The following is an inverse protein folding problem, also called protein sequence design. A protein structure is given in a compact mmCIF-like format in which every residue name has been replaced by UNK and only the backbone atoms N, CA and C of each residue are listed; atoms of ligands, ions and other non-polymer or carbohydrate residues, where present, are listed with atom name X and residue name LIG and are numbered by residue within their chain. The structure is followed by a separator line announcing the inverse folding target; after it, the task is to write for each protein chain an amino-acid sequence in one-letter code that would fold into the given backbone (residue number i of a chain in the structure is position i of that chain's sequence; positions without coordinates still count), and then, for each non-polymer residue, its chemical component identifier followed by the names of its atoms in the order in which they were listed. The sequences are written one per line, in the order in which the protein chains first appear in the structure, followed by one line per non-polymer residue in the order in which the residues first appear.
data_IF_360574451000
#
_entry.id   IF_360574451000
#
_cell.length_a   1.000
_cell.length_b   1.000
_cell.length_c   1.000
_cell.angle_alpha   90.00
_cell.angle_beta   90.00
_cell.angle_gamma   90.00
#
_symmetry.space_group_name_H-M   'P 1'
#
loop_
_entity.id
_entity.type
_entity.pdbx_description
1 polymer ?
#
# COMPACT_ATOMS: atom_id res chain seq x y z
N UNK A 1 -10.75 12.65 13.51
CA UNK A 1 -11.74 11.54 13.02
C UNK A 1 -12.71 11.93 12.18
N UNK A 2 -13.35 12.79 12.42
CA UNK A 2 -14.71 13.22 11.41
C UNK A 2 -14.34 13.54 10.45
N UNK A 3 -13.11 13.87 9.57
CA UNK A 3 -12.19 13.47 8.16
C UNK A 3 -12.18 12.41 7.56
N UNK A 4 -11.02 11.75 8.61
CA UNK A 4 -11.10 9.84 8.15
C UNK A 4 -12.35 9.45 7.36
N UNK A 5 -13.33 9.77 8.50
CA UNK A 5 -14.89 8.96 8.22
C UNK A 5 -15.55 9.95 6.56
N UNK A 6 -15.34 11.30 6.52
CA UNK A 6 -15.75 11.55 5.13
C UNK A 6 -14.90 11.37 3.95
N UNK A 7 -13.06 11.04 4.20
CA UNK A 7 -12.46 10.62 2.93
C UNK A 7 -12.71 9.16 3.21
N UNK A 8 -13.13 8.09 3.60
CA UNK A 8 -13.22 6.76 3.65
C UNK A 8 -14.34 7.14 2.72
N UNK A 9 -15.49 7.59 2.27
CA UNK A 9 -16.22 7.27 1.61
C UNK A 9 -16.22 8.03 -0.07
N UNK A 10 -14.48 8.20 -0.20
CA UNK A 10 -14.07 8.74 -1.16
C UNK A 10 -13.26 8.01 -2.17
N UNK A 11 -12.92 8.18 -2.97
CA UNK A 11 -11.69 7.67 -3.60
C UNK A 11 -10.27 8.79 -3.60
N UNK A 12 -10.48 9.37 -2.69
CA UNK A 12 -9.05 10.60 -2.95
C UNK A 12 -7.83 9.91 -2.25
N UNK A 13 -6.75 10.12 -2.90
CA UNK A 13 -5.42 9.52 -1.85
C UNK A 13 -5.57 10.34 -0.53
N UNK A 14 -5.00 10.07 0.79
CA UNK A 14 -5.14 10.19 1.46
C UNK A 14 -3.43 10.76 2.15
N UNK A 15 -3.05 11.86 2.85
CA UNK A 15 -1.43 12.02 3.52
C UNK A 15 -2.53 12.01 4.86
N UNK A 16 -1.21 10.94 5.85
CA UNK A 16 -1.18 10.74 7.17
C UNK A 16 0.12 11.35 7.29
N UNK A 17 0.12 12.83 8.28
CA UNK A 17 0.57 13.28 9.00
C UNK A 17 1.32 13.02 10.31
N UNK A 18 2.22 13.10 11.07
CA UNK A 18 2.34 12.58 12.33
C UNK A 18 3.49 12.16 13.19
N UNK A 19 4.13 11.98 14.04
CA UNK A 19 5.41 11.33 14.74
C UNK A 19 5.54 10.09 14.55
N UNK A 20 6.36 9.85 14.19
CA UNK A 20 6.97 8.31 14.36
C UNK A 20 6.24 7.53 15.64
N UNK A 21 5.90 6.07 15.72
CA UNK A 21 5.14 5.54 16.39
C UNK A 21 3.67 5.91 16.92
N UNK A 22 3.18 6.93 16.21
CA UNK A 22 1.41 7.09 16.34
C UNK A 22 0.50 6.69 15.92
N UNK A 23 0.72 5.18 15.45
CA UNK A 23 -0.39 4.52 15.14
C UNK A 23 -0.66 4.81 13.66
N UNK A 24 0.08 5.92 12.55
CA UNK A 24 -0.33 5.68 11.16
C UNK A 24 -0.89 4.71 10.72
N UNK A 25 -0.37 3.35 10.43
CA UNK A 25 -0.58 2.35 9.85
C UNK A 25 -2.16 1.91 10.44
N UNK A 26 -2.32 1.97 11.28
CA UNK A 26 -3.95 1.41 12.32
C UNK A 26 -4.81 2.27 12.05
N UNK A 27 -4.45 3.53 11.82
CA UNK A 27 -5.25 4.72 11.73
C UNK A 27 -5.63 4.72 9.73
N UNK A 28 -4.44 4.45 8.84
CA UNK A 28 -5.15 3.96 7.21
C UNK A 28 -5.71 2.66 7.23
N UNK A 29 -5.77 1.48 8.06
CA UNK A 29 -6.24 0.66 8.09
C UNK A 29 -7.65 0.42 8.03
N UNK A 30 -7.96 1.84 9.00
CA UNK A 30 -9.08 2.20 10.11
C UNK A 30 -9.93 2.70 8.91
N UNK A 31 -9.03 3.62 7.96
CA UNK A 31 -10.12 4.71 6.76
C UNK A 31 -10.59 3.15 5.87
N UNK A 32 -9.72 2.46 5.43
CA UNK A 32 -9.72 1.53 4.15
C UNK A 32 -10.97 0.41 5.30
N UNK A 33 -10.87 -0.01 6.77
CA UNK A 33 -12.26 -0.58 6.87
C UNK A 33 -13.31 0.36 6.55
N UNK A 34 -13.61 1.26 6.80
CA UNK A 34 -14.59 2.14 6.90
C UNK A 34 -14.75 2.88 5.27
N UNK A 35 -14.36 2.50 4.34
CA UNK A 35 -14.44 2.50 2.68
C UNK A 35 -15.75 1.84 2.13
N UNK A 36 -15.28 2.25 1.24
CA UNK A 36 -16.35 1.55 -0.21
C UNK A 36 -15.64 -0.05 -0.48
N UNK A 37 -14.23 0.11 -0.61
CA UNK A 37 -13.29 -0.48 -0.59
C UNK A 37 -13.28 -2.00 0.57
N UNK A 38 -13.43 -1.80 1.78
CA UNK A 38 -13.22 -2.38 2.66
C UNK A 38 -13.48 -4.05 2.75
N UNK A 39 -14.04 -4.95 1.73
CA UNK A 39 -13.99 -6.13 1.45
C UNK A 39 -12.97 -6.27 0.41
N UNK A 40 -11.84 -5.54 0.35
CA UNK A 40 -10.94 -5.76 -0.97
C UNK A 40 -9.95 -5.75 -0.04
N UNK A 41 -8.46 -5.92 -0.72
CA UNK A 41 -7.21 -5.84 -0.12
C UNK A 41 -6.72 -5.06 0.41
N UNK A 42 -6.08 -4.68 1.09
CA UNK A 42 -5.48 -3.52 2.17
C UNK A 42 -3.97 -4.01 2.38
N UNK A 43 -2.86 -3.25 1.49
CA UNK A 43 -1.40 -3.83 0.94
C UNK A 43 -0.65 -2.44 1.80
N UNK A 44 0.34 -2.99 3.01
CA UNK A 44 0.54 -1.97 3.72
C UNK A 44 2.33 -2.31 3.22
N UNK A 45 2.92 -1.20 3.35
CA UNK A 45 4.64 -1.09 2.53
C UNK A 45 4.84 -0.36 3.45
N UNK A 46 6.30 -0.95 4.04
CA UNK A 46 7.18 0.21 4.67
C UNK A 46 8.49 0.97 3.79
N UNK A 47 8.37 1.73 3.05
CA UNK A 47 9.38 2.21 2.06
C UNK A 47 10.90 2.53 2.81
N UNK A 48 10.96 2.21 4.23
CA UNK A 48 12.33 2.60 4.90
C UNK A 48 13.00 1.53 5.21
N UNK A 49 12.82 0.60 4.81
CA UNK A 49 13.00 -1.34 4.71
C UNK A 49 13.80 -1.55 3.62
N UNK A 50 13.71 -0.44 2.56
CA UNK A 50 13.93 -0.99 0.77
C UNK A 50 14.80 -0.20 0.55
N UNK A 51 15.76 -0.52 0.17
CA UNK A 51 16.61 0.35 -0.92
C UNK A 51 15.52 0.87 -2.01
N UNK A 52 16.04 1.56 -2.98
CA UNK A 52 15.19 2.29 -4.19
C UNK A 52 14.82 1.05 -5.04
N UNK A 53 15.89 -0.04 -5.50
CA UNK A 53 15.83 -0.63 -6.46
C UNK A 53 14.66 -2.13 -5.82
N UNK A 54 15.01 -2.06 -5.04
CA UNK A 54 14.22 -3.49 -4.11
C UNK A 54 12.73 -2.93 -4.27
N UNK A 55 12.37 -1.50 -3.31
CA UNK A 55 10.87 -0.57 -3.43
C UNK A 55 10.65 -0.95 -4.97
N UNK A 56 10.90 -0.48 -6.19
CA UNK A 56 10.76 -0.26 -7.16
C UNK A 56 10.35 -1.71 -7.57
N UNK A 57 11.07 -2.85 -7.47
CA UNK A 57 10.73 -4.10 -7.68
C UNK A 57 9.65 -4.67 -6.83
N UNK A 58 9.27 -4.73 -5.76
CA UNK A 58 8.28 -4.60 -4.84
C UNK A 58 7.09 -4.13 -5.46
N UNK A 59 6.78 -2.81 -5.94
CA UNK A 59 5.57 -2.09 -6.26
C UNK A 59 4.95 -2.74 -7.26
N UNK A 60 6.13 -2.98 -8.35
CA UNK A 60 5.78 -3.15 -9.99
C UNK A 60 5.68 -4.57 -10.14
N UNK A 61 6.37 -5.26 -9.27
CA UNK A 61 6.57 -6.53 -9.61
C UNK A 61 8.02 -6.97 -10.63
N UNK A 62 7.89 -7.96 -11.37
CA UNK A 62 9.09 -8.39 -12.28
C UNK A 62 9.07 -9.69 -12.52
N UNK A 63 9.28 -9.65 -13.98
CA UNK A 63 9.30 -11.08 -14.54
C UNK A 63 11.20 -11.95 -14.64
N UNK A 64 10.70 -13.58 -14.39
CA UNK A 64 11.53 -14.28 -14.40
C UNK A 64 12.70 -13.83 -15.76
N UNK A 65 13.87 -13.74 -15.15
CA UNK A 65 15.06 -12.87 -16.13
C UNK A 65 15.12 -11.25 -16.15
N UNK A 66 14.26 -10.15 -15.35
CA UNK A 66 14.43 -9.13 -15.70
C UNK A 66 15.38 -8.85 -14.88
N UNK A 67 16.02 -9.21 -13.96
CA UNK A 67 17.79 -9.25 -13.57
C UNK A 67 18.17 -10.21 -13.41
N UNK A 68 19.65 -10.37 -12.53
CA UNK A 68 20.40 -11.37 -12.35
C UNK A 68 19.74 -11.88 -10.60
N UNK A 69 19.22 -12.53 -10.65
CA UNK A 69 18.53 -13.74 -9.73
C UNK A 69 16.93 -13.24 -9.98
N UNK A 70 16.33 -13.18 -10.70
CA UNK A 70 14.94 -13.04 -10.82
C UNK A 70 14.57 -14.42 -11.59
N UNK A 71 14.40 -15.10 -10.71
CA UNK A 71 14.55 -16.64 -11.16
C UNK A 71 12.53 -16.84 -11.19
N UNK A 72 11.79 -16.24 -10.98
CA UNK A 72 10.22 -16.62 -11.07
C UNK A 72 10.03 -14.78 -11.39
N UNK A 73 8.60 -15.03 -11.52
CA UNK A 73 7.86 -14.08 -11.74
C UNK A 73 7.05 -13.61 -10.64
N UNK A 74 6.83 -12.30 -10.55
CA UNK A 74 6.31 -11.42 -9.02
C UNK A 74 5.45 -10.13 -9.59
N UNK A 75 4.22 -11.03 -9.00
CA UNK A 75 3.62 -9.74 -8.80
C UNK A 75 3.51 -8.21 -8.34
N UNK A 76 3.47 -7.20 -8.46
CA UNK A 76 3.49 -5.84 -7.17
C UNK A 76 2.61 -5.94 -6.43
N UNK A 77 2.95 -4.82 -5.60
CA UNK A 77 2.24 -4.61 -4.71
C UNK A 77 1.14 -3.68 -5.03
N UNK A 78 1.10 -3.64 -6.00
CA UNK A 78 -0.23 -2.47 -6.78
C UNK A 78 -0.72 -3.38 -7.43
N UNK A 79 -0.80 -3.98 -7.89
CA UNK A 79 -1.33 -5.43 -8.56
C UNK A 79 -2.33 -6.18 -7.69
N UNK A 80 -1.55 -6.62 -6.32
CA UNK A 80 -2.41 -7.14 -5.28
C UNK A 80 -3.08 -6.34 -4.53
N UNK A 81 -2.72 -5.06 -4.51
CA UNK A 81 -3.86 -4.45 -3.66
C UNK A 81 -4.99 -3.82 -4.85
N UNK A 82 -5.48 -4.26 -5.95
CA UNK A 82 -6.20 -4.00 -7.38
C UNK A 82 -7.66 -3.76 -6.62
N UNK A 83 -8.07 -2.87 -6.95
CA UNK A 83 -9.30 -2.53 -6.18
C UNK A 83 -9.41 -2.21 -4.63
N UNK A 84 -8.32 -2.61 -4.20
CA UNK A 84 -8.29 -2.03 -2.88
C UNK A 84 -7.47 -1.07 -2.10
N UNK A 85 -7.00 -1.11 -1.40
CA UNK A 85 -5.82 0.09 -0.86
C UNK A 85 -4.71 0.12 -0.66
#
# INVERSE_FOLDING_TARGET
ISLAKKVAATDTTVLLTGETGTGKEVFAQSIHVASNRANKNFVAINCSAFSKELLEAELFGHKAGAFTGAIKDQKGLLEEAHNGT
#
